data_IF_880141389844
#
_entry.id   IF_880141389844
#
_cell.length_a   1.000
_cell.length_b   1.000
_cell.length_c   1.000
_cell.angle_alpha   90.00
_cell.angle_beta   90.00
_cell.angle_gamma   90.00
#
_symmetry.space_group_name_H-M   'P 1'
#
loop_
_entity.id
_entity.type
_entity.pdbx_description
1 polymer ?
#
# COMPACT_ATOMS: atom_id res chain seq x y z
N UNK A 1 7.26 10.95 15.97
CA UNK A 1 6.32 11.18 15.15
C UNK A 1 6.18 13.12 15.51
N UNK A 2 6.32 13.91 14.59
CA UNK A 2 6.23 15.53 14.63
C UNK A 2 4.57 15.97 14.28
N UNK A 3 3.92 15.27 13.32
CA UNK A 3 3.17 15.49 12.72
C UNK A 3 2.33 14.86 11.56
N UNK A 4 1.01 14.19 11.81
CA UNK A 4 0.32 13.48 10.73
C UNK A 4 -0.21 14.44 9.84
N UNK A 5 -0.41 14.37 8.50
CA UNK A 5 -0.95 14.99 7.63
C UNK A 5 -2.06 14.49 7.12
N UNK A 6 -3.37 14.18 7.40
CA UNK A 6 -4.51 13.86 6.19
C UNK A 6 -5.27 14.17 5.05
N UNK A 7 -4.89 13.17 4.24
CA UNK A 7 -5.91 13.84 3.25
C UNK A 7 -6.88 14.66 3.42
N UNK A 8 -7.31 16.00 3.05
CA UNK A 8 -8.39 16.86 3.43
C UNK A 8 -10.09 16.16 2.47
N UNK A 9 -9.42 15.53 1.82
CA UNK A 9 -10.94 14.88 1.34
C UNK A 9 -11.18 13.08 1.64
N UNK A 10 -10.69 12.94 2.64
CA UNK A 10 -10.86 11.35 2.71
C UNK A 10 -11.95 10.96 3.59
N UNK A 11 -12.17 9.76 2.91
CA UNK A 11 -13.91 9.72 2.97
C UNK A 11 -13.75 8.47 3.87
N UNK A 12 -14.36 8.14 5.41
CA UNK A 12 -14.50 7.07 5.91
C UNK A 12 -15.20 5.72 5.51
N UNK A 13 -16.57 6.59 4.54
CA UNK A 13 -17.48 4.88 3.81
C UNK A 13 -17.51 4.38 3.12
N UNK A 14 -15.94 5.28 2.29
CA UNK A 14 -15.51 4.48 0.72
C UNK A 14 -14.13 4.39 0.88
N UNK A 15 -14.23 4.87 1.87
CA UNK A 15 -12.23 4.70 2.03
C UNK A 15 -11.39 5.36 0.55
N UNK A 16 -11.88 6.38 -0.32
CA UNK A 16 -11.62 6.97 -0.85
C UNK A 16 -10.29 8.18 -0.18
N UNK A 17 -9.71 8.17 -1.30
CA UNK A 17 -8.67 9.14 -0.91
C UNK A 17 -7.51 8.49 0.22
N UNK A 18 -7.78 7.09 0.63
CA UNK A 18 -6.92 6.58 1.99
C UNK A 18 -5.24 6.87 1.43
N UNK A 19 -4.84 8.32 2.26
CA UNK A 19 -3.50 8.31 2.20
C UNK A 19 -3.05 9.52 3.43
N UNK A 20 -1.59 9.28 3.95
CA UNK A 20 -1.58 10.33 4.98
C UNK A 20 0.03 10.20 4.92
N UNK A 21 0.81 11.70 5.26
CA UNK A 21 1.87 11.99 5.27
C UNK A 21 2.20 11.55 6.75
N UNK A 22 3.41 10.91 6.72
CA UNK A 22 3.89 11.20 8.93
C UNK A 22 5.29 12.17 8.93
N UNK A 23 5.07 13.08 9.21
CA UNK A 23 6.97 14.25 9.52
C UNK A 23 7.40 13.24 10.91
N UNK A 24 8.74 13.27 10.34
CA UNK A 24 9.42 12.54 11.57
C UNK A 24 9.71 13.82 12.69
N UNK A 25 10.37 13.70 13.49
CA UNK A 25 10.64 14.80 14.36
C UNK A 25 12.05 14.80 14.07
N UNK A 26 12.82 14.01 13.81
CA UNK A 26 14.48 14.04 13.87
C UNK A 26 14.68 12.75 12.09
N UNK A 27 15.05 13.34 10.97
CA UNK A 27 15.59 13.04 9.70
C UNK A 27 15.69 11.64 10.20
N UNK A 28 15.81 10.44 9.06
CA UNK A 28 16.38 9.39 8.68
C UNK A 28 17.76 9.70 8.41
N UNK A 29 18.99 9.32 8.93
CA UNK A 29 20.14 9.55 8.77
C UNK A 29 20.59 8.02 7.11
N UNK A 30 20.22 8.39 5.91
CA UNK A 30 20.54 7.83 5.30
C UNK A 30 21.54 7.05 4.81
N UNK A 31 23.05 7.82 4.60
CA UNK A 31 23.95 7.59 4.50
C UNK A 31 24.96 6.56 5.55
N UNK A 32 24.52 6.84 6.86
CA UNK A 32 24.71 6.73 7.81
C UNK A 32 24.07 5.12 7.87
N UNK A 33 22.74 4.85 7.20
CA UNK A 33 22.08 3.39 7.73
C UNK A 33 23.03 2.46 6.64
N UNK A 34 24.21 2.44 5.94
CA UNK A 34 24.86 1.18 5.10
C UNK A 34 23.58 0.73 4.42
N UNK A 35 23.10 1.48 3.83
CA UNK A 35 21.87 0.76 2.87
C UNK A 35 20.77 0.08 3.54
N UNK A 36 20.79 0.31 4.72
CA UNK A 36 19.48 -0.28 5.40
C UNK A 36 17.81 0.54 5.13
N UNK A 37 17.82 1.82 4.79
CA UNK A 37 16.97 3.06 4.89
C UNK A 37 17.28 3.48 3.28
N UNK A 38 15.98 3.50 3.11
CA UNK A 38 16.25 4.30 1.36
C UNK A 38 14.45 4.71 1.49
N UNK A 39 14.82 6.02 -0.21
CA UNK A 39 13.38 6.41 0.13
C UNK A 39 12.49 5.57 -1.67
N UNK A 40 11.66 5.48 -1.90
CA UNK A 40 11.02 5.06 -2.94
C UNK A 40 10.41 6.24 -3.80
N UNK A 41 10.62 5.44 -5.09
CA UNK A 41 10.23 6.16 -6.03
C UNK A 41 8.99 6.99 -6.08
N UNK A 42 8.40 8.37 -6.38
CA UNK A 42 6.63 8.75 -6.55
C UNK A 42 6.26 9.03 -7.69
N UNK A 43 5.21 8.31 -8.24
CA UNK A 43 5.44 8.18 -9.69
C UNK A 43 4.65 10.00 -10.08
N UNK A 44 5.19 9.70 -11.56
CA UNK A 44 4.17 11.17 -12.09
C UNK A 44 2.95 10.98 -11.90
N UNK A 45 2.02 12.57 -11.61
CA UNK A 45 0.05 12.36 -12.32
C UNK A 45 0.36 11.46 -13.26
N UNK A 46 -1.15 10.51 -13.20
CA UNK A 46 -1.71 10.15 -13.98
C UNK A 46 -0.57 9.01 -14.68
N UNK A 47 -0.10 8.41 -13.68
CA UNK A 47 0.59 7.03 -13.66
C UNK A 47 -0.20 6.13 -13.76
N UNK A 48 -0.06 4.92 -14.72
CA UNK A 48 -0.77 3.86 -15.12
C UNK A 48 -0.27 2.73 -14.70
N UNK A 49 -0.45 1.90 -13.69
CA UNK A 49 0.30 0.65 -13.47
C UNK A 49 -0.72 -0.32 -13.69
N UNK A 50 0.68 -0.83 -14.35
CA UNK A 50 0.41 -2.11 -15.57
C UNK A 50 1.14 -3.84 -15.10
N UNK A 51 0.42 -4.56 -15.30
CA UNK A 51 1.26 -5.73 -15.19
C UNK A 51 0.88 -6.35 -13.64
N UNK A 52 2.53 -6.20 -12.87
CA UNK A 52 2.46 -6.68 -11.60
C UNK A 52 2.84 -5.92 -10.62
N UNK A 53 2.90 -6.18 -8.97
CA UNK A 53 3.11 -5.01 -8.01
C UNK A 53 3.84 -6.22 -7.16
N UNK A 54 4.74 -5.18 -6.69
CA UNK A 54 5.23 -6.54 -5.19
C UNK A 54 4.73 -5.27 -3.65
N UNK A 55 4.21 -6.21 -3.05
CA UNK A 55 3.60 -6.13 -1.75
C UNK A 55 4.47 -7.16 -0.95
N UNK A 56 4.88 -5.60 -0.01
CA UNK A 56 5.84 -6.63 1.41
C UNK A 56 5.22 -6.35 2.23
N UNK A 57 5.44 -6.77 3.51
CA UNK A 57 5.44 -6.33 4.63
C UNK A 57 5.21 -7.79 6.07
N UNK A 58 4.64 -7.73 6.95
CA UNK A 58 4.88 -8.20 8.59
C UNK A 58 3.53 -8.86 8.64
N UNK A 59 2.74 -8.42 7.72
CA UNK A 59 1.38 -9.09 8.20
C UNK A 59 1.22 -10.54 8.07
N UNK A 60 -0.19 -11.15 8.95
CA UNK A 60 -0.30 -12.57 9.12
C UNK A 60 -0.38 -13.27 7.60
N UNK A 61 0.79 -14.25 7.48
CA UNK A 61 0.79 -15.24 6.36
C UNK A 61 -0.22 -16.25 6.19
N UNK A 62 -1.45 -16.34 7.13
CA UNK A 62 -2.89 -16.85 6.44
C UNK A 62 -3.89 -15.94 7.12
N UNK A 63 -4.74 -15.93 7.28
CA UNK A 63 -6.11 -15.62 7.16
C UNK A 63 -6.08 -15.23 8.60
N UNK A 64 -5.48 -16.45 9.61
CA UNK A 64 -5.99 -16.86 10.81
C UNK A 64 -4.36 -16.88 11.70
N UNK A 65 -3.47 -16.72 11.37
CA UNK A 65 -2.13 -16.71 11.51
C UNK A 65 -1.82 -16.19 12.27
N UNK A 66 -0.32 -16.63 12.75
CA UNK A 66 0.25 -15.20 13.83
C UNK A 66 0.78 -14.24 13.15
N UNK A 67 1.21 -13.04 13.45
CA UNK A 67 1.95 -11.71 12.56
C UNK A 67 3.02 -12.66 12.60
N UNK A 68 3.82 -12.03 10.98
CA UNK A 68 5.19 -12.61 10.59
C UNK A 68 6.15 -11.87 11.76
N UNK A 69 7.63 -12.31 12.31
CA UNK A 69 8.46 -11.90 12.97
C UNK A 69 9.19 -11.30 11.18
N UNK A 70 9.34 -12.17 10.09
CA UNK A 70 10.15 -11.37 9.33
C UNK A 70 9.16 -10.91 8.02
N UNK A 71 9.73 -9.95 7.08
CA UNK A 71 9.51 -9.27 6.45
C UNK A 71 9.33 -10.30 5.29
N UNK A 72 8.01 -10.48 4.47
CA UNK A 72 8.11 -11.28 3.32
C UNK A 72 7.33 -10.01 2.22
N UNK A 73 7.28 -10.60 1.23
CA UNK A 73 6.83 -10.36 -0.26
C UNK A 73 6.60 -11.03 -1.00
N UNK A 74 5.60 -10.65 -2.04
CA UNK A 74 4.87 -11.13 -2.85
C UNK A 74 4.73 -10.57 -4.35
N UNK A 75 4.94 -10.70 -5.18
CA UNK A 75 4.44 -10.15 -6.49
C UNK A 75 2.99 -10.73 -6.71
N UNK A 76 2.17 -9.82 -7.19
CA UNK A 76 0.13 -9.73 -7.45
C UNK A 76 0.15 -9.55 -8.68
N UNK A 77 -1.02 -9.71 -9.76
CA UNK A 77 -1.52 -9.15 -10.39
C UNK A 77 -2.12 -7.89 -10.53
N UNK A 78 -2.16 -6.99 -11.07
CA UNK A 78 -3.03 -5.97 -11.01
C UNK A 78 -4.14 -6.07 -11.78
N UNK A 79 -5.66 -6.07 -11.13
CA UNK A 79 -6.75 -6.33 -11.95
C UNK A 79 -7.04 -5.10 -12.49
N UNK A 80 -8.35 -5.48 -13.29
CA UNK A 80 -8.89 -4.10 -14.25
C UNK A 80 -10.14 -3.70 -13.54
N UNK A 81 -10.50 -2.65 -13.23
CA UNK A 81 -11.32 -2.08 -12.39
C UNK A 81 -12.98 -2.44 -12.04
N UNK A 82 -13.46 -2.93 -13.72
CA UNK A 82 -14.56 -3.43 -13.58
C UNK A 82 -14.36 -4.62 -12.99
N UNK A 83 -13.63 -5.64 -12.70
CA UNK A 83 -13.17 -7.09 -11.70
C UNK A 83 -13.33 -6.27 -10.35
N UNK A 84 -12.26 -4.99 -10.00
CA UNK A 84 -12.26 -4.70 -8.65
C UNK A 84 -14.04 -4.21 -8.44
N UNK A 85 -14.83 -2.90 -9.06
CA UNK A 85 -16.16 -2.54 -8.81
C UNK A 85 -16.81 -4.06 -8.66
N UNK A 86 -16.61 -4.97 -8.71
CA UNK A 86 -17.82 -6.18 -8.78
C UNK A 86 -17.22 -6.74 -7.49
N UNK A 87 -16.29 -6.88 -6.47
CA UNK A 87 -15.96 -7.23 -5.23
C UNK A 87 -16.06 -6.05 -4.10
N UNK A 88 -16.08 -5.02 -4.24
CA UNK A 88 -15.90 -3.32 -3.44
C UNK A 88 -16.85 -2.39 -4.13
N UNK A 89 -18.15 -2.28 -3.77
CA UNK A 89 -18.89 -1.22 -3.58
C UNK A 89 -18.47 0.16 -3.70
N UNK A 90 -17.73 0.16 -2.97
CA UNK A 90 -16.74 1.93 -2.29
C UNK A 90 -15.64 1.75 -3.04
N UNK A 91 -15.23 0.99 -4.17
CA UNK A 91 -14.40 1.21 -5.07
C UNK A 91 -14.24 2.01 -5.79
N UNK A 92 -13.11 3.03 -6.12
CA UNK A 92 -13.27 4.26 -6.57
C UNK A 92 -11.99 4.23 -7.48
N UNK A 93 -11.58 4.42 -8.98
CA UNK A 93 -10.59 4.01 -9.62
C UNK A 93 -9.58 5.34 -9.32
N UNK A 94 -10.48 6.41 -9.36
CA UNK A 94 -9.21 8.01 -9.09
C UNK A 94 -8.38 7.73 -8.17
N UNK A 95 -8.92 6.72 -7.08
CA UNK A 95 -8.18 6.90 -5.91
C UNK A 95 -7.90 5.11 -5.20
N UNK A 96 -8.08 4.68 -6.16
CA UNK A 96 -7.78 3.15 -6.00
C UNK A 96 -7.95 2.05 -7.19
N UNK A 97 -6.99 1.16 -6.87
CA UNK A 97 -6.54 0.08 -7.71
C UNK A 97 -6.48 -1.74 -6.55
N UNK A 98 -7.02 -2.51 -7.61
CA UNK A 98 -6.91 -4.03 -6.86
C UNK A 98 -5.94 -4.66 -7.64
N UNK A 99 -5.00 -5.20 -6.76
CA UNK A 99 -4.55 -6.64 -7.20
C UNK A 99 -3.96 -8.02 -6.10
N UNK A 100 -3.87 -8.48 -6.60
CA UNK A 100 -3.90 -10.19 -6.10
C UNK A 100 -3.67 -11.38 -7.05
N UNK A 101 -4.15 -12.36 -6.21
CA UNK A 101 -4.56 -13.83 -6.93
C UNK A 101 -4.94 -14.81 -5.61
N UNK A 102 -5.66 -15.34 -5.82
CA UNK A 102 -6.11 -16.58 -5.16
C UNK A 102 -4.92 -17.38 -4.69
N UNK A 103 -5.02 -17.32 -3.17
CA UNK A 103 -3.54 -17.46 -2.57
C UNK A 103 -2.63 -16.90 -2.11
N UNK A 104 -2.70 -15.58 -2.52
CA UNK A 104 -1.82 -14.30 -2.59
C UNK A 104 -2.33 -12.99 -2.39
N UNK A 105 -2.86 -12.54 -1.14
CA UNK A 105 -3.79 -11.85 -1.12
C UNK A 105 -3.11 -10.97 0.68
N UNK A 106 -3.06 -9.96 0.49
CA UNK A 106 -2.30 -8.93 1.56
C UNK A 106 -3.32 -9.27 2.74
N UNK A 107 -2.87 -9.97 4.00
CA UNK A 107 -3.72 -10.46 5.11
C UNK A 107 -2.98 -9.30 6.36
N UNK A 108 -4.35 -9.04 6.91
CA UNK A 108 -3.70 -8.00 7.73
C UNK A 108 -3.54 -9.34 9.39
#
# INVERSE_FOLDING_TARGET
>A
VKEVIMHNSFDLETLSNDIALVKLRIPFYIEESEGHIGAICIPKKMFTIMNKVTVTGWGKISANGPISADMHAAVVPVKKDLICRRHNEGYNSQSMFCAGTSGKESCE
#
